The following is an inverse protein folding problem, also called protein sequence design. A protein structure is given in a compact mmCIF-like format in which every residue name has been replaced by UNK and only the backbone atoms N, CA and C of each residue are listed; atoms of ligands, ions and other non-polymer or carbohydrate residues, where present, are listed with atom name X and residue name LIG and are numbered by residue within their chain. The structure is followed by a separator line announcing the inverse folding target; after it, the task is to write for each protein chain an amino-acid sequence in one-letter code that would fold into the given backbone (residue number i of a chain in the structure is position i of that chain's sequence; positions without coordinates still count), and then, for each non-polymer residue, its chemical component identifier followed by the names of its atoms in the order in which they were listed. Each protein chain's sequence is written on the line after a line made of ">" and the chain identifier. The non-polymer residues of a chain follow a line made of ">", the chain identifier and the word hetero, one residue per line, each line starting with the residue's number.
data_IF_510864730764
#
_entry.id   IF_510864730764
#
_cell.length_a   1.000
_cell.length_b   1.000
_cell.length_c   1.000
_cell.angle_alpha   90.00
_cell.angle_beta   90.00
_cell.angle_gamma   90.00
#
_symmetry.space_group_name_H-M   'P 1'
#
loop_
_entity.id
_entity.type
_entity.pdbx_description
1 polymer ?
#
# COMPACT_ATOMS: atom_id res chain seq x y z
N UNK A 1 5.65 -2.46 -14.56
CA UNK A 1 5.49 -4.13 -14.87
C UNK A 1 4.53 -3.64 -13.18
N UNK A 2 3.52 -4.66 -13.04
CA UNK A 2 1.92 -4.62 -11.78
C UNK A 2 2.16 -5.84 -11.17
N UNK A 3 2.11 -4.97 -9.44
CA UNK A 3 1.87 -5.72 -8.72
C UNK A 3 0.86 -6.90 -8.85
N UNK A 4 -0.32 -6.24 -9.30
CA UNK A 4 -0.96 -7.53 -9.40
C UNK A 4 -0.92 -8.82 -10.21
N UNK A 5 0.30 -8.63 -11.05
CA UNK A 5 0.74 -9.47 -12.12
C UNK A 5 1.36 -10.98 -10.97
N UNK A 6 2.38 -10.75 -9.74
CA UNK A 6 2.64 -10.86 -8.74
C UNK A 6 2.18 -10.85 -7.10
N UNK A 7 1.31 -10.87 -6.86
CA UNK A 7 0.69 -10.55 -5.39
C UNK A 7 0.83 -11.99 -4.86
N UNK A 8 0.64 -13.22 -5.70
CA UNK A 8 0.30 -14.56 -5.41
C UNK A 8 1.30 -14.94 -4.93
N UNK A 9 2.69 -14.97 -5.10
CA UNK A 9 3.58 -15.32 -4.92
C UNK A 9 4.36 -14.71 -3.14
N UNK A 10 3.51 -13.28 -3.04
CA UNK A 10 3.86 -12.61 -1.83
C UNK A 10 3.03 -12.69 -0.68
N UNK A 11 1.40 -13.45 -1.17
CA UNK A 11 0.33 -13.93 -0.31
C UNK A 11 0.56 -15.32 0.27
N UNK A 12 1.61 -16.12 -0.65
CA UNK A 12 2.14 -17.30 0.38
C UNK A 12 2.53 -17.35 1.27
N UNK A 13 3.35 -15.56 1.75
CA UNK A 13 4.21 -15.30 2.93
C UNK A 13 2.91 -15.38 4.45
N UNK A 14 1.65 -14.89 3.97
CA UNK A 14 0.29 -14.90 4.52
C UNK A 14 0.18 -13.92 5.07
N UNK A 15 0.91 -12.66 5.00
CA UNK A 15 0.50 -11.16 5.15
C UNK A 15 -0.55 -10.89 5.89
N UNK A 16 -0.89 -10.41 7.03
CA UNK A 16 -1.73 -9.46 7.81
C UNK A 16 -1.96 -7.89 6.95
N UNK A 17 -0.45 -8.12 6.61
CA UNK A 17 -0.72 -5.92 6.17
C UNK A 17 0.60 -5.97 4.82
N UNK A 18 0.50 -5.53 4.19
CA UNK A 18 1.21 -5.46 2.80
C UNK A 18 1.27 -3.63 2.58
N UNK A 19 2.52 -3.72 2.29
CA UNK A 19 2.85 -2.33 2.10
C UNK A 19 3.68 -2.19 0.71
N UNK A 20 2.66 -1.45 -0.04
CA UNK A 20 3.64 -1.61 -1.52
C UNK A 20 3.67 -0.60 -2.38
N UNK A 21 5.31 0.01 -2.53
CA UNK A 21 5.56 1.29 -3.50
C UNK A 21 5.34 1.12 -4.76
N UNK A 22 4.74 2.31 -5.76
CA UNK A 22 4.64 2.42 -7.18
C UNK A 22 3.54 1.18 -7.67
N UNK A 23 2.39 0.92 -6.57
CA UNK A 23 1.37 0.61 -6.52
C UNK A 23 0.01 0.84 -7.79
N UNK A 24 -0.12 0.43 -8.36
CA UNK A 24 -1.35 0.68 -9.41
C UNK A 24 -2.53 1.16 -8.63
N UNK A 25 -3.32 1.73 -8.96
CA UNK A 25 -4.57 2.06 -7.86
C UNK A 25 -5.57 1.21 -7.90
N UNK A 26 -6.01 0.71 -7.36
CA UNK A 26 -6.90 -0.39 -6.93
C UNK A 26 -8.23 -0.58 -7.16
N UNK A 27 -8.38 0.80 -7.20
CA UNK A 27 -10.21 1.34 -8.00
C UNK A 27 -10.53 1.53 -8.70
N UNK A 28 -8.96 1.44 -10.02
CA UNK A 28 -9.23 1.35 -10.99
C UNK A 28 -8.60 0.17 -11.82
N UNK A 29 -7.81 -0.39 -11.43
CA UNK A 29 -7.14 -1.83 -12.00
C UNK A 29 -6.64 -2.79 -10.99
N UNK A 30 -7.17 -4.01 -11.56
CA UNK A 30 -7.13 -5.31 -10.69
C UNK A 30 -8.36 -5.61 -10.22
N UNK A 31 -7.92 -6.97 -9.97
CA UNK A 31 -8.84 -7.29 -8.42
C UNK A 31 -8.09 -7.63 -6.93
N UNK A 32 -9.11 -7.32 -6.35
CA UNK A 32 -7.98 -7.11 -4.94
C UNK A 32 -8.93 -8.25 -3.40
N UNK A 33 -9.43 -8.94 -3.78
CA UNK A 33 -10.91 -9.85 -3.18
C UNK A 33 -10.14 -10.35 -2.12
N UNK A 34 -8.95 -10.91 -2.27
CA UNK A 34 -7.88 -11.42 -1.06
C UNK A 34 -7.96 -10.47 0.05
N UNK A 35 -7.90 -8.75 -0.24
CA UNK A 35 -7.83 -8.10 0.47
C UNK A 35 -8.99 -7.72 1.65
N UNK A 36 -9.50 -7.58 3.07
CA UNK A 36 -10.45 -7.19 2.98
C UNK A 36 -10.67 -5.82 3.47
N UNK A 37 -9.40 -4.78 3.44
CA UNK A 37 -9.59 -3.45 3.34
C UNK A 37 -8.15 -3.38 2.66
N UNK A 38 -7.72 -1.73 1.72
CA UNK A 38 -6.67 -0.81 1.02
C UNK A 38 -7.05 0.53 1.66
N UNK A 39 -5.92 1.10 1.74
CA UNK A 39 -5.60 2.81 0.99
C UNK A 39 -4.55 2.68 0.28
N UNK A 40 -5.16 3.81 -0.39
CA UNK A 40 -4.06 3.99 -1.66
C UNK A 40 -3.94 5.52 -2.07
N UNK A 41 -2.69 5.80 -2.09
CA UNK A 41 -2.12 7.46 -2.40
C UNK A 41 -1.46 7.67 -3.46
N UNK A 42 -1.54 8.42 -4.57
CA UNK A 42 -0.53 8.83 -5.45
C UNK A 42 -1.51 9.48 -6.30
N UNK A 43 -0.17 10.08 -7.35
CA UNK A 43 -0.75 11.03 -8.20
C UNK A 43 -0.90 10.72 -9.98
N UNK A 44 -0.86 9.68 -9.68
CA UNK A 44 -1.44 8.93 -11.38
C UNK A 44 -2.29 7.25 -11.26
N UNK A 45 -2.75 6.45 -11.82
CA UNK A 45 -3.23 5.32 -11.35
C UNK A 45 -2.25 4.37 -11.52
N UNK A 46 -1.33 4.59 -11.77
CA UNK A 46 0.26 3.32 -12.10
C UNK A 46 1.05 3.37 -11.21
N UNK A 47 1.00 4.54 -10.04
CA UNK A 47 2.20 4.64 -9.45
C UNK A 47 1.94 5.41 -7.99
N UNK A 48 1.34 4.62 -6.69
CA UNK A 48 1.07 5.35 -5.77
C UNK A 48 2.27 4.30 -4.19
N UNK A 49 1.37 4.41 -3.27
CA UNK A 49 1.36 3.82 -2.04
C UNK A 49 0.31 3.23 -2.08
N UNK A 50 0.34 1.67 -2.26
CA UNK A 50 -1.10 0.80 -1.87
C UNK A 50 -0.22 0.24 -0.39
N UNK A 51 -1.39 0.49 0.65
CA UNK A 51 -1.81 -0.43 1.85
C UNK A 51 -2.56 -1.40 2.16
N UNK A 52 -2.71 -2.79 1.62
CA UNK A 52 -3.33 -3.55 1.89
C UNK A 52 -3.52 -4.38 2.95
N UNK A 53 -4.74 -4.69 3.71
CA UNK A 53 -5.07 -5.15 5.13
C UNK A 53 -6.05 -6.53 4.76
N UNK A 54 -5.28 -7.77 5.66
CA UNK A 54 -6.20 -9.47 5.46
C UNK A 54 -6.45 -9.61 6.42
N UNK A 55 -7.21 -10.59 6.51
CA UNK A 55 -8.20 -10.86 8.02
C UNK A 55 -8.94 -9.46 8.87
N UNK A 56 -8.95 -9.77 10.36
CA UNK A 56 -9.53 -8.82 11.04
C UNK A 56 -8.84 -7.41 11.27
N UNK A 57 -7.49 -6.96 10.35
CA UNK A 57 -7.14 -6.09 10.42
C UNK A 57 -7.54 -5.13 9.56
N UNK A 58 -7.66 -3.91 10.27
CA UNK A 58 -8.23 -2.64 9.31
C UNK A 58 -7.50 -1.72 9.46
N UNK A 59 -7.34 -0.84 8.07
CA UNK A 59 -6.50 0.10 8.27
C UNK A 59 -7.67 1.41 7.91
N UNK A 60 -7.30 2.97 8.43
CA UNK A 60 -7.84 3.82 7.68
C UNK A 60 -6.90 4.81 7.59
N UNK A 61 -7.23 5.70 6.81
CA UNK A 61 -6.35 6.69 6.81
C UNK A 61 -6.46 7.74 7.94
N UNK A 62 -5.82 8.53 8.69
CA UNK A 62 -5.70 9.30 9.94
C UNK A 62 -5.22 11.10 9.28
N UNK A 63 -6.12 11.81 9.39
CA UNK A 63 -5.69 13.48 8.85
C UNK A 63 -4.61 13.90 9.87
N UNK A 64 -4.50 13.79 11.18
CA UNK A 64 -3.10 14.08 12.16
C UNK A 64 -2.58 13.09 12.84
N UNK A 65 -1.60 12.94 13.29
CA UNK A 65 -0.85 12.40 13.89
C UNK A 65 -0.57 13.00 15.06
N UNK A 66 -1.27 12.47 16.17
CA UNK A 66 -1.11 12.69 17.89
C UNK A 66 0.61 12.61 17.53
N UNK A 67 1.26 13.36 18.19
CA UNK A 67 2.60 13.04 18.31
C UNK A 67 3.12 12.57 19.57
N UNK A 68 2.27 11.49 20.15
CA UNK A 68 2.43 10.66 21.32
C UNK A 68 2.73 8.87 20.50
N UNK A 69 2.65 8.86 19.53
CA UNK A 69 3.15 7.60 19.33
C UNK A 69 4.77 7.51 18.70
N UNK A 70 4.93 6.59 19.82
CA UNK A 70 6.89 6.49 19.73
C UNK A 70 7.13 5.55 18.73
N UNK A 71 6.73 5.34 17.51
CA UNK A 71 7.36 4.49 16.38
C UNK A 71 6.93 5.92 15.36
N UNK A 72 7.46 6.57 14.69
CA UNK A 72 7.15 7.00 13.41
C UNK A 72 7.77 6.14 12.33
N UNK A 73 6.86 5.65 11.61
CA UNK A 73 7.21 5.25 10.28
C UNK A 73 7.26 6.11 9.40
N UNK A 74 8.15 6.63 9.12
CA UNK A 74 8.75 7.54 7.77
C UNK A 74 9.06 7.38 6.20
N UNK A 75 7.75 7.20 5.66
CA UNK A 75 8.07 6.58 3.90
C UNK A 75 8.27 8.42 3.50
N UNK A 76 9.43 8.58 3.33
CA UNK A 76 10.45 9.28 2.23
C UNK A 76 10.32 8.74 0.96
N UNK A 77 9.65 9.51 0.26
CA UNK A 77 9.43 9.61 -1.13
C UNK A 77 11.14 9.75 -1.96
N UNK A 78 11.53 8.97 -2.23
CA UNK A 78 12.91 8.68 -2.99
C UNK A 78 12.39 9.21 -4.63
N UNK A 79 12.65 10.35 -4.55
CA UNK A 79 12.98 11.19 -6.49
C UNK A 79 14.30 10.68 -6.55
N UNK A 80 14.45 9.74 -7.67
CA UNK A 80 15.77 9.38 -7.97
C UNK A 80 16.22 11.06 -9.08
N UNK A 81 17.26 11.91 -8.81
CA UNK A 81 17.36 12.15 -9.97
C UNK A 81 18.41 11.72 -10.82
N UNK A 82 17.27 11.28 -12.12
CA UNK A 82 18.48 10.84 -13.10
C UNK A 82 19.40 11.81 -13.51
N UNK A 83 20.77 11.08 -13.59
CA UNK A 83 22.03 11.25 -13.90
C UNK A 83 21.90 12.01 -15.30
#
# INVERSE_FOLDING_TARGET
>A
MAFRKKKDHVLELDPDLLIIQECENPAKQGTWQEFSNYIWGGDNNNKGLGVFSRNDCNVKLIEEVKNDISYDVEFTKFESKLL
#
